data_IF_596939089828
#
_entry.id   IF_596939089828
#
_cell.length_a   1.000
_cell.length_b   1.000
_cell.length_c   1.000
_cell.angle_alpha   90.00
_cell.angle_beta   90.00
_cell.angle_gamma   90.00
#
_symmetry.space_group_name_H-M   'P 1'
#
loop_
_entity.id
_entity.type
_entity.pdbx_description
1 polymer ?
#
# COMPACT_ATOMS: atom_id res chain seq x y z
N UNK A 1 -7.69 1.69 23.24
CA UNK A 1 -7.37 2.18 21.70
C UNK A 1 -7.77 0.66 20.57
N UNK A 2 -8.60 0.94 19.50
CA UNK A 2 -8.87 -0.29 19.04
C UNK A 2 -7.62 -0.80 18.67
N UNK A 3 -7.87 -1.92 18.58
CA UNK A 3 -6.70 -2.47 17.38
C UNK A 3 -7.03 -2.90 16.34
N UNK A 4 -6.15 -2.72 15.23
CA UNK A 4 -6.32 -2.54 13.89
C UNK A 4 -6.36 -4.45 13.58
N UNK A 5 -6.07 -5.13 14.22
CA UNK A 5 -6.02 -6.59 14.42
C UNK A 5 -7.16 -7.46 13.86
N UNK A 6 -8.53 -6.37 13.60
CA UNK A 6 -9.42 -6.89 12.35
C UNK A 6 -9.44 -6.38 11.18
N UNK A 7 -8.41 -5.06 10.99
CA UNK A 7 -8.85 -4.32 9.97
C UNK A 7 -7.89 -5.02 8.77
N UNK A 8 -8.09 -5.00 6.91
CA UNK A 8 -7.53 -4.94 5.83
C UNK A 8 -6.63 -3.62 5.35
N UNK A 9 -5.52 -3.47 5.15
CA UNK A 9 -5.01 -2.45 4.67
C UNK A 9 -4.43 -2.90 3.12
N UNK A 10 -4.79 -2.18 2.01
CA UNK A 10 -4.63 -1.98 0.82
C UNK A 10 -3.17 -0.78 0.83
N UNK A 11 -2.21 -1.04 0.61
CA UNK A 11 -1.15 -0.09 0.08
C UNK A 11 -0.55 0.24 -1.80
N UNK A 12 -1.19 0.77 -2.39
CA UNK A 12 -0.58 1.18 -3.96
C UNK A 12 0.38 2.03 -3.34
N UNK A 13 1.61 1.25 -4.78
CA UNK A 13 3.39 2.54 -4.38
C UNK A 13 3.85 1.89 -3.25
N UNK A 14 4.90 1.31 -3.98
CA UNK A 14 6.18 0.81 -2.68
C UNK A 14 7.30 1.28 -3.01
N UNK A 15 7.29 2.74 -3.25
CA UNK A 15 8.23 3.58 -3.06
C UNK A 15 8.90 3.50 -1.71
N UNK A 16 9.85 4.30 -1.09
CA UNK A 16 10.16 4.46 -0.26
C UNK A 16 9.39 4.70 0.67
N UNK A 17 8.17 5.56 0.27
CA UNK A 17 6.65 5.63 1.86
C UNK A 17 6.24 4.81 1.70
N UNK A 18 5.83 4.03 0.78
CA UNK A 18 4.61 3.09 0.80
C UNK A 18 5.02 1.65 1.31
N UNK A 19 6.79 1.54 1.09
CA UNK A 19 7.22 0.28 2.01
C UNK A 19 7.52 0.48 3.24
N UNK A 20 7.84 1.96 3.91
CA UNK A 20 7.80 1.97 5.10
C UNK A 20 6.33 2.22 5.63
N UNK A 21 5.00 2.59 5.45
CA UNK A 21 4.33 2.30 5.38
C UNK A 21 3.51 0.67 5.88
N UNK A 22 3.83 -0.06 4.76
CA UNK A 22 3.42 -1.48 5.12
C UNK A 22 4.20 -2.16 5.69
N UNK A 23 5.59 -1.57 6.15
CA UNK A 23 6.49 -2.17 7.12
C UNK A 23 5.76 -1.83 8.44
N UNK A 24 4.89 -0.58 8.40
CA UNK A 24 4.93 0.49 10.25
C UNK A 24 3.91 -0.46 10.46
N UNK A 25 2.31 -0.74 9.24
CA UNK A 25 0.95 -1.75 9.32
C UNK A 25 1.54 -2.74 9.73
N UNK A 26 2.21 -3.60 9.06
CA UNK A 26 2.69 -4.83 9.63
C UNK A 26 2.61 -4.84 11.27
N UNK A 27 4.03 -4.06 11.36
CA UNK A 27 3.91 -3.98 13.22
C UNK A 27 2.80 -3.87 13.95
N UNK A 28 1.59 -2.94 13.32
CA UNK A 28 0.70 -2.52 14.05
C UNK A 28 -0.79 -3.83 14.36
N UNK A 29 -0.19 -4.94 13.55
CA UNK A 29 -0.89 -6.37 13.44
C UNK A 29 -2.23 -6.59 12.70
N UNK A 30 -2.11 -5.92 11.70
CA UNK A 30 -3.37 -6.14 11.02
C UNK A 30 -3.64 -7.60 10.20
N UNK A 31 -5.10 -7.99 10.02
CA UNK A 31 -5.58 -8.71 9.85
C UNK A 31 -4.93 -9.12 8.58
N UNK A 32 -5.07 -7.70 7.15
CA UNK A 32 -4.47 -8.54 5.81
C UNK A 32 -4.15 -7.28 5.29
N UNK A 33 -2.69 -8.03 4.71
CA UNK A 33 -1.97 -6.63 3.62
C UNK A 33 -2.45 -6.63 2.31
N UNK A 34 -3.00 -6.17 1.82
CA UNK A 34 -2.38 -5.71 0.33
C UNK A 34 -1.66 -5.21 -0.48
N UNK A 35 -0.64 -5.69 -1.30
CA UNK A 35 0.34 -5.04 -1.70
C UNK A 35 0.13 -4.55 -3.54
N UNK A 36 -0.07 -3.71 -3.63
CA UNK A 36 0.40 -3.38 -5.42
C UNK A 36 1.20 -2.41 -5.97
N UNK A 37 2.45 -2.93 -6.48
CA UNK A 37 3.42 -1.98 -7.55
C UNK A 37 4.09 -2.98 -8.58
N UNK A 38 3.71 -3.13 -9.50
CA UNK A 38 4.61 -3.61 -10.47
C UNK A 38 6.10 -3.48 -10.70
N UNK A 39 6.65 -2.16 -10.41
CA UNK A 39 7.62 -1.35 -10.74
C UNK A 39 8.90 -2.73 -9.93
N UNK A 40 10.08 -3.17 -10.70
CA UNK A 40 10.78 -3.89 -10.37
C UNK A 40 12.19 -2.95 -9.49
N UNK A 41 11.98 -3.84 -8.54
CA UNK A 41 12.80 -3.71 -8.03
C UNK A 41 14.45 -2.46 -8.20
N UNK A 42 14.64 -1.53 -7.91
CA UNK A 42 15.74 -0.88 -8.41
C UNK A 42 16.94 -0.44 -7.63
N UNK A 43 17.84 -0.45 -7.74
CA UNK A 43 18.82 0.40 -6.89
C UNK A 43 18.76 1.26 -5.72
N UNK A 44 17.89 2.26 -6.64
CA UNK A 44 17.30 3.53 -5.55
C UNK A 44 16.43 2.99 -4.81
N UNK A 45 15.76 1.73 -4.60
CA UNK A 45 14.86 1.48 -3.76
C UNK A 45 15.76 1.13 -2.42
N UNK A 46 16.65 0.26 -2.86
CA UNK A 46 18.06 -0.37 -1.91
C UNK A 46 18.18 0.34 -1.01
N UNK A 47 18.89 1.68 -1.91
CA UNK A 47 19.64 2.88 -1.48
C UNK A 47 18.50 3.72 -0.25
N UNK A 48 17.60 4.07 -0.93
CA UNK A 48 16.67 4.74 0.12
C UNK A 48 15.90 3.83 1.10
N UNK A 49 15.53 2.82 0.77
CA UNK A 49 15.41 1.59 2.17
C UNK A 49 15.72 0.10 2.17
N UNK A 50 17.32 0.36 2.64
CA UNK A 50 18.32 -0.66 2.37
C UNK A 50 17.41 -1.70 3.81
N UNK A 51 16.82 -1.38 4.55
CA UNK A 51 15.96 -2.89 5.41
C UNK A 51 14.98 -3.02 4.83
N UNK A 52 14.73 -2.92 3.82
CA UNK A 52 13.54 -3.81 3.04
C UNK A 52 13.47 -4.12 1.83
N UNK A 53 14.46 -3.47 1.07
CA UNK A 53 14.94 -3.82 0.13
C UNK A 53 15.96 -4.49 0.11
N UNK A 54 16.44 -5.84 -0.74
CA UNK A 54 17.71 -6.02 -1.00
C UNK A 54 17.88 -6.36 -1.92
N UNK A 55 19.27 -6.20 -2.22
CA UNK A 55 20.20 -5.65 -2.86
C UNK A 55 20.72 -6.93 -3.98
N UNK A 56 20.15 -8.19 -3.60
CA UNK A 56 19.60 -9.58 -4.78
C UNK A 56 18.10 -9.30 -5.41
N UNK A 57 17.42 -8.69 -4.78
CA UNK A 57 16.17 -8.48 -5.48
C UNK A 57 16.35 -7.64 -6.97
N UNK A 58 17.18 -6.74 -6.94
CA UNK A 58 17.30 -5.21 -8.09
C UNK A 58 17.36 -6.02 -9.09
N UNK A 59 15.88 -5.75 -10.03
CA UNK A 59 15.84 -6.22 -11.77
C UNK A 59 15.12 -7.57 -11.56
N UNK A 60 14.77 -8.18 -10.07
CA UNK A 60 14.74 -9.71 -10.04
C UNK A 60 13.17 -10.10 -9.66
N UNK A 61 12.87 -9.21 -8.56
CA UNK A 61 11.24 -8.78 -7.97
C UNK A 61 10.47 -7.70 -8.42
N UNK A 62 9.18 -7.90 -7.97
CA UNK A 62 8.45 -6.36 -8.38
C UNK A 62 8.89 -5.50 -6.95
N UNK A 63 8.56 -4.42 -6.19
CA UNK A 63 8.42 -4.15 -5.05
C UNK A 63 7.83 -4.81 -4.35
N UNK A 64 5.91 -4.88 -4.84
CA UNK A 64 5.56 -5.70 -4.30
C UNK A 64 5.70 -6.99 -3.13
N UNK A 65 6.37 -7.96 -4.72
CA UNK A 65 7.13 -9.52 -3.81
C UNK A 65 8.02 -8.86 -3.20
N UNK A 66 9.10 -8.30 -3.32
CA UNK A 66 9.92 -8.06 -2.34
C UNK A 66 9.56 -7.79 -0.75
N UNK A 67 8.57 -6.88 -0.85
CA UNK A 67 7.61 -6.18 0.36
C UNK A 67 7.06 -7.27 1.04
N UNK A 68 6.41 -8.02 0.05
CA UNK A 68 5.52 -8.92 0.87
C UNK A 68 6.42 -10.63 2.01
N UNK A 69 7.83 -10.56 0.97
CA UNK A 69 8.61 -11.43 1.78
C UNK A 69 9.03 -11.45 2.43
N UNK A 70 9.39 -9.46 2.77
CA UNK A 70 9.70 -9.46 4.01
C UNK A 70 9.14 -9.58 5.31
N UNK A 71 7.70 -8.84 4.93
CA UNK A 71 6.39 -9.25 5.70
C UNK A 71 5.76 -10.32 6.53
N UNK A 72 6.26 -11.06 5.72
CA UNK A 72 5.60 -12.88 5.94
C UNK A 72 6.75 -12.83 6.52
N UNK A 73 8.43 -13.42 6.94
CA UNK A 73 9.24 -13.34 7.35
C UNK A 73 9.05 -12.91 8.50
N UNK A 74 8.77 -11.46 9.01
CA UNK A 74 9.11 -10.79 10.23
C UNK A 74 7.41 -10.65 11.06
N UNK A 75 6.51 -11.15 10.54
CA UNK A 75 4.99 -10.90 10.57
C UNK A 75 4.37 -12.31 9.93
N UNK A 76 4.47 -13.46 10.65
CA UNK A 76 3.88 -14.71 10.21
C UNK A 76 2.38 -14.11 10.75
N UNK A 77 2.01 -13.96 11.33
CA UNK A 77 0.63 -13.75 12.04
C UNK A 77 -0.60 -12.51 10.59
N UNK A 78 0.31 -12.07 10.06
CA UNK A 78 -0.05 -10.83 9.38
C UNK A 78 -0.57 -11.94 7.61
N UNK A 79 -1.49 -11.74 7.18
CA UNK A 79 -2.14 -12.39 5.92
C UNK A 79 -1.85 -11.06 4.80
N UNK A 80 -0.68 -11.63 4.39
CA UNK A 80 0.15 -10.58 2.93
C UNK A 80 -0.38 -11.11 1.30
N UNK A 81 -1.34 -10.37 0.65
CA UNK A 81 -1.68 -10.25 -0.84
C UNK A 81 -1.04 -9.77 -1.74
N UNK A 82 0.13 -10.00 -2.60
CA UNK A 82 0.60 -9.72 -3.63
C UNK A 82 -0.63 -9.37 -4.42
N UNK A 83 -1.37 -8.13 -5.44
CA UNK A 83 -1.96 -8.29 -6.38
C UNK A 83 -0.69 -7.71 -7.58
N UNK A 84 -1.68 -8.44 -8.62
CA UNK A 84 -1.13 -8.21 -9.89
C UNK A 84 -2.13 -7.29 -10.68
N UNK A 85 -1.47 -6.41 -11.46
CA UNK A 85 -2.92 -5.53 -11.99
C UNK A 85 -1.83 -5.76 -13.79
N UNK A 86 -2.54 -6.37 -14.73
CA UNK A 86 -1.79 -5.99 -16.20
C UNK A 86 -2.59 -4.92 -16.88
N UNK A 87 -2.53 -3.97 -16.39
CA UNK A 87 -2.99 -2.54 -16.73
C UNK A 87 -4.75 -2.71 -16.83
N UNK A 88 -5.58 -3.42 -16.38
CA UNK A 88 -7.13 -3.11 -16.38
C UNK A 88 -7.13 -2.62 -14.78
N UNK A 89 -7.89 -1.78 -14.79
CA UNK A 89 -7.85 -0.51 -13.57
C UNK A 89 -8.94 -1.05 -12.44
N UNK A 90 -9.91 -2.27 -13.32
CA UNK A 90 -10.97 -3.10 -12.69
C UNK A 90 -10.94 -4.33 -12.12
N UNK A 91 -9.10 -4.88 -11.82
CA UNK A 91 -8.53 -5.58 -10.88
C UNK A 91 -8.24 -5.08 -10.08
N UNK A 92 -7.47 -3.43 -10.21
CA UNK A 92 -7.58 -3.13 -8.62
C UNK A 92 -8.28 -2.60 -8.07
N UNK A 93 -9.48 -2.31 -8.66
CA UNK A 93 -10.99 -1.93 -8.12
C UNK A 93 -11.40 -2.93 -7.10
N UNK A 94 -11.38 -4.33 -7.79
CA UNK A 94 -11.98 -5.24 -7.24
C UNK A 94 -11.20 -6.00 -6.18
N UNK A 95 -9.79 -5.63 -6.12
CA UNK A 95 -8.98 -5.63 -4.67
C UNK A 95 -9.34 -4.88 -3.98
N UNK A 96 -9.33 -4.08 -4.22
CA UNK A 96 -9.91 -2.56 -2.80
C UNK A 96 -11.19 -2.55 -2.48
N UNK A 97 -11.82 -3.31 -3.03
CA UNK A 97 -13.26 -3.76 -2.50
C UNK A 97 -13.10 -4.62 -1.08
N UNK A 98 -11.93 -5.62 -1.07
CA UNK A 98 -11.30 -6.25 0.20
C UNK A 98 -10.78 -5.44 1.26
N UNK A 99 -10.58 -4.50 1.41
CA UNK A 99 -9.76 -3.46 2.18
C UNK A 99 -10.68 -2.55 3.02
N UNK A 100 -10.39 -2.47 4.12
CA UNK A 100 -10.79 -1.43 4.96
C UNK A 100 -10.00 -0.11 4.96
N UNK A 101 -9.20 0.17 4.91
CA UNK A 101 -8.22 1.22 4.35
C UNK A 101 -7.52 1.03 2.82
N UNK A 102 -6.97 2.09 2.61
CA UNK A 102 -6.38 1.97 0.89
C UNK A 102 -5.47 3.59 1.24
N UNK A 103 -4.16 3.21 1.41
CA UNK A 103 -3.09 3.59 1.18
C UNK A 103 -2.76 4.04 -0.37
N UNK A 104 -2.62 4.99 -0.69
CA UNK A 104 -2.10 5.52 -2.40
C UNK A 104 -0.68 6.25 -2.04
N UNK A 105 0.49 6.22 -2.16
CA UNK A 105 1.72 7.06 -2.32
C UNK A 105 1.78 7.76 -3.78
N UNK A 106 1.04 7.87 -4.82
CA UNK A 106 1.09 8.28 -6.12
C UNK A 106 0.71 10.04 -5.98
N UNK A 107 1.26 10.85 -6.93
CA UNK A 107 1.33 11.98 -6.72
C UNK A 107 0.22 12.43 -8.30
N UNK A 108 -0.38 11.53 -8.85
CA UNK A 108 -1.55 11.56 -9.84
C UNK A 108 -2.85 11.86 -9.68
N UNK A 109 -2.93 13.49 -9.53
CA UNK A 109 -4.32 13.69 -9.18
C UNK A 109 -5.30 12.94 -9.78
N UNK A 110 -5.72 13.26 -10.93
CA UNK A 110 -6.47 12.22 -11.31
C UNK A 110 -6.80 10.81 -11.05
N UNK A 111 -5.85 10.06 -10.44
CA UNK A 111 -5.68 8.67 -10.06
C UNK A 111 -6.56 8.62 -8.53
N UNK A 112 -5.83 10.26 -8.17
CA UNK A 112 -6.51 10.25 -6.57
C UNK A 112 -7.69 10.45 -6.68
N UNK A 113 -8.08 11.13 -7.15
CA UNK A 113 -9.62 11.45 -7.46
C UNK A 113 -10.59 10.52 -7.65
N UNK A 114 -10.36 9.11 -8.72
CA UNK A 114 -10.73 8.19 -9.21
C UNK A 114 -10.75 7.90 -8.11
N UNK A 115 -9.89 7.21 -7.31
CA UNK A 115 -9.58 5.93 -6.44
C UNK A 115 -10.33 6.68 -5.18
N UNK A 116 -10.60 7.82 -5.03
CA UNK A 116 -11.11 8.12 -3.69
C UNK A 116 -12.93 8.45 -3.59
N UNK A 117 -13.16 8.81 -5.08
CA UNK A 117 -14.31 8.53 -5.02
C UNK A 117 -14.53 7.16 -5.28
N UNK A 118 -14.38 6.05 -5.74
CA UNK A 118 -14.45 5.04 -5.50
C UNK A 118 -14.88 4.72 -4.38
N UNK A 119 -13.76 4.70 -3.29
CA UNK A 119 -13.54 4.49 -1.91
C UNK A 119 -14.75 4.87 -1.04
N UNK A 120 -15.60 5.86 -1.31
CA UNK A 120 -16.19 6.89 -0.89
C UNK A 120 -17.96 6.00 -1.38
N UNK A 121 -17.68 5.62 -2.45
CA UNK A 121 -18.97 4.57 -3.22
C UNK A 121 -19.07 3.25 -2.73
N UNK A 122 -18.43 2.76 -1.78
CA UNK A 122 -18.28 1.48 -0.92
C UNK A 122 -19.24 1.54 -0.26
N UNK A 123 -19.99 0.36 0.25
CA UNK A 123 -20.79 0.40 1.58
C UNK A 123 -20.18 -0.64 2.46
N UNK A 124 -19.70 -0.74 3.56
CA UNK A 124 -19.14 0.27 4.24
C UNK A 124 -18.09 1.42 3.51
N UNK A 125 -17.94 2.70 3.47
CA UNK A 125 -16.65 3.12 2.80
C UNK A 125 -15.69 2.66 2.97
N UNK A 126 -14.87 2.81 2.18
CA UNK A 126 -13.05 2.46 2.57
C UNK A 126 -12.05 3.88 2.71
N UNK A 127 -11.49 3.77 3.86
CA UNK A 127 -10.91 4.92 4.63
C UNK A 127 -9.67 4.80 3.44
N UNK A 128 -9.81 5.99 2.45
CA UNK A 128 -8.66 6.35 1.62
C UNK A 128 -7.59 7.79 2.18
N UNK A 129 -6.38 6.70 1.84
CA UNK A 129 -5.17 7.99 2.42
C UNK A 129 -4.28 8.13 1.38
N UNK A 130 -3.84 9.27 1.18
CA UNK A 130 -2.73 9.40 -0.04
C UNK A 130 -1.65 9.97 1.29
N UNK A 131 -0.45 9.70 1.04
CA UNK A 131 0.56 9.97 1.17
C UNK A 131 1.95 10.16 0.21
N UNK A 132 2.30 11.40 0.17
CA UNK A 132 3.54 11.32 -0.82
C UNK A 132 4.06 11.80 -0.43
N UNK A 133 5.55 12.00 -0.50
CA UNK A 133 7.02 13.10 -0.06
C UNK A 133 7.13 13.71 -1.62
N UNK A 134 7.22 15.20 -1.85
CA UNK A 134 8.50 16.10 -3.07
C UNK A 134 9.22 16.44 -2.68
N UNK A 135 10.64 15.82 -2.10
CA UNK A 135 11.85 15.70 -2.03
C UNK A 135 11.93 15.90 -0.48
N UNK A 136 11.94 17.49 -0.04
CA UNK A 136 12.01 17.59 1.19
C UNK A 136 10.59 18.31 1.90
N UNK A 137 9.36 17.94 1.25
CA UNK A 137 8.24 18.30 1.47
C UNK A 137 7.56 17.00 1.33
N UNK A 138 6.70 16.55 2.18
CA UNK A 138 6.00 15.84 2.23
C UNK A 138 4.23 16.18 2.41
N UNK A 139 3.08 15.48 2.42
CA UNK A 139 1.77 15.86 2.85
C UNK A 139 0.91 14.61 2.65
N UNK A 140 0.04 14.37 3.67
CA UNK A 140 -1.10 12.94 4.12
C UNK A 140 -2.27 13.88 4.19
N UNK A 141 -3.08 13.07 3.19
CA UNK A 141 -4.35 13.48 2.71
C UNK A 141 -5.40 12.28 3.78
N UNK A 142 -6.24 12.56 4.08
CA UNK A 142 -7.12 11.17 4.24
C UNK A 142 -8.82 11.62 4.78
N UNK A 143 -9.26 10.65 3.80
CA UNK A 143 -10.66 10.43 3.32
C UNK A 143 -11.53 9.38 3.95
N UNK A 144 -12.32 9.96 4.99
CA UNK A 144 -13.15 8.23 6.11
C UNK A 144 -14.78 7.92 5.51
N UNK A 145 -14.65 8.58 4.03
CA UNK A 145 -16.01 8.42 3.49
C UNK A 145 -16.96 9.80 3.94
N UNK A 146 -18.00 9.17 4.53
CA UNK A 146 -19.04 9.48 5.70
C UNK A 146 -18.75 10.30 6.81
N UNK A 147 -19.16 11.31 7.44
CA UNK A 147 -18.93 11.90 8.81
C UNK A 147 -20.55 12.20 8.99
N UNK A 148 -20.96 11.51 10.06
CA UNK A 148 -21.97 11.51 10.65
C UNK A 148 -21.85 12.57 11.41
#
# INVERSE_FOLDING_TARGET
>A
MPRLNGDSVFVIGLGAVGAEIAASVSHACVKSLYLFDNALVSKADYTDSPRIYDIADIGLKTRAEAVASLVKCSFPDVEVHVVSCNGASTVLESSLANADIAVFTTSDRTELVRYNEYCRAQTPPICFINACNLGLVGYTFIDYGQFD
#
